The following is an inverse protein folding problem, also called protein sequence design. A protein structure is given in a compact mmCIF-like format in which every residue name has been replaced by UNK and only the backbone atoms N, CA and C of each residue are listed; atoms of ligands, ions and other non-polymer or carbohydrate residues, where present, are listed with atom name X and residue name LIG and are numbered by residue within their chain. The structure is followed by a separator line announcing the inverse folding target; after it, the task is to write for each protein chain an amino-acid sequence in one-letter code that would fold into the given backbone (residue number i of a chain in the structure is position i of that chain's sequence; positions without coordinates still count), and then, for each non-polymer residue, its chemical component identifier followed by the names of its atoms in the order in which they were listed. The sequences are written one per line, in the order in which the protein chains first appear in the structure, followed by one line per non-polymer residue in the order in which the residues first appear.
data_IF_773520576818
#
_entry.id   IF_773520576818
#
_cell.length_a   1.000
_cell.length_b   1.000
_cell.length_c   1.000
_cell.angle_alpha   90.00
_cell.angle_beta   90.00
_cell.angle_gamma   90.00
#
_symmetry.space_group_name_H-M   'P 1'
#
loop_
_entity.id
_entity.type
_entity.pdbx_description
1 polymer ?
#
# COMPACT_ATOMS: atom_id res chain seq x y z
N UNK A 1 12.21 13.49 -39.51
CA UNK A 1 12.25 14.74 -37.90
C UNK A 1 11.41 13.82 -36.90
N UNK A 2 11.38 14.04 -35.68
CA UNK A 2 10.77 13.58 -34.48
C UNK A 2 9.54 14.37 -34.22
N UNK A 3 8.41 13.55 -34.42
CA UNK A 3 7.07 14.10 -34.04
C UNK A 3 6.70 14.41 -32.79
N UNK A 4 6.45 15.86 -32.93
CA UNK A 4 6.54 16.06 -31.29
C UNK A 4 4.86 15.61 -30.58
N UNK A 5 5.52 15.13 -29.26
CA UNK A 5 4.54 14.01 -28.74
C UNK A 5 2.83 15.02 -28.50
N UNK A 6 2.06 14.15 -29.07
CA UNK A 6 0.39 15.53 -28.76
C UNK A 6 0.12 14.97 -27.32
N UNK A 7 -0.89 15.69 -27.23
CA UNK A 7 -1.14 16.21 -25.65
C UNK A 7 -2.09 14.72 -25.46
N UNK A 8 -1.31 13.81 -24.22
CA UNK A 8 -2.54 12.23 -24.08
C UNK A 8 -3.57 12.99 -23.92
N UNK A 9 -4.77 12.29 -24.42
CA UNK A 9 -6.30 12.67 -24.15
C UNK A 9 -6.84 12.48 -22.80
N UNK A 10 -7.04 13.42 -22.09
CA UNK A 10 -7.80 13.24 -20.79
C UNK A 10 -8.23 11.98 -20.50
N UNK A 11 -9.63 11.79 -21.27
CA UNK A 11 -10.36 10.31 -21.03
C UNK A 11 -9.31 9.31 -20.77
N UNK A 12 -8.25 8.97 -22.08
CA UNK A 12 -7.70 7.93 -22.27
C UNK A 12 -6.80 8.19 -20.78
N UNK A 13 -6.30 9.03 -20.14
CA UNK A 13 -5.48 9.27 -19.05
C UNK A 13 -6.12 8.90 -17.73
N UNK A 14 -7.46 9.34 -18.30
CA UNK A 14 -8.58 8.79 -16.79
C UNK A 14 -8.60 7.80 -16.78
N UNK A 15 -8.66 6.78 -18.15
CA UNK A 15 -9.44 5.58 -18.38
C UNK A 15 -7.91 4.55 -17.72
N UNK A 16 -6.67 5.17 -18.45
CA UNK A 16 -5.55 4.13 -17.63
C UNK A 16 -5.24 4.65 -16.29
N UNK A 17 -5.35 5.44 -15.42
CA UNK A 17 -5.80 5.51 -13.80
C UNK A 17 -6.55 5.11 -13.50
N UNK A 18 -7.25 4.59 -13.81
CA UNK A 18 -8.87 4.05 -13.28
C UNK A 18 -8.43 2.22 -13.22
N UNK A 19 -7.52 2.14 -14.51
CA UNK A 19 -7.58 0.91 -15.01
C UNK A 19 -6.23 0.32 -13.43
N UNK A 20 -5.62 1.39 -13.59
CA UNK A 20 -4.23 1.22 -12.77
C UNK A 20 -4.17 0.74 -11.18
N UNK A 21 -5.64 1.51 -10.99
CA UNK A 21 -5.85 1.20 -9.61
C UNK A 21 -6.62 0.19 -9.03
N UNK A 22 -7.33 -0.12 -10.46
CA UNK A 22 -8.34 -1.37 -10.25
C UNK A 22 -7.29 -2.76 -10.09
N UNK A 23 -6.22 -2.51 -10.50
CA UNK A 23 -5.06 -3.97 -10.52
C UNK A 23 -4.68 -3.84 -9.61
N UNK A 24 -4.28 -2.66 -9.12
CA UNK A 24 -3.76 -2.67 -7.22
C UNK A 24 -4.61 -3.30 -6.13
N UNK A 25 -5.63 -2.62 -6.59
CA UNK A 25 -7.32 -3.52 -5.66
C UNK A 25 -7.00 -5.02 -5.51
N UNK A 26 -6.96 -5.64 -6.81
CA UNK A 26 -6.78 -6.93 -6.74
C UNK A 26 -5.80 -7.46 -6.24
N UNK A 27 -4.60 -6.83 -6.86
CA UNK A 27 -3.32 -7.23 -5.91
C UNK A 27 -3.57 -7.49 -4.20
N UNK A 28 -4.05 -5.95 -3.63
CA UNK A 28 -3.72 -6.01 -1.98
C UNK A 28 -5.26 -6.91 -2.28
N UNK A 29 -6.27 -7.59 -2.50
CA UNK A 29 -7.37 -8.44 -2.11
C UNK A 29 -6.37 -9.85 -2.28
N UNK A 30 -5.69 -10.15 -2.93
CA UNK A 30 -4.80 -11.47 -2.91
C UNK A 30 -3.72 -11.69 -1.83
N UNK A 31 -2.80 -10.72 -1.65
CA UNK A 31 -2.19 -10.83 -0.91
C UNK A 31 -2.96 -10.88 0.84
N UNK A 32 -3.56 -9.86 1.06
CA UNK A 32 -4.92 -10.33 2.22
C UNK A 32 -5.22 -11.68 2.37
N UNK A 33 -6.23 -12.39 0.90
CA UNK A 33 -6.41 -13.63 1.16
C UNK A 33 -5.67 -14.64 1.64
N UNK A 34 -4.36 -14.09 1.02
CA UNK A 34 -3.29 -15.11 1.15
C UNK A 34 -2.68 -15.21 3.05
N UNK A 35 -2.59 -13.84 3.26
CA UNK A 35 -2.25 -13.63 4.34
C UNK A 35 -3.49 -14.77 5.30
N UNK A 36 -4.85 -14.35 5.54
CA UNK A 36 -5.74 -15.19 6.09
C UNK A 36 -5.97 -16.67 5.84
N UNK A 37 -5.11 -17.08 4.67
CA UNK A 37 -5.20 -18.91 4.15
C UNK A 37 -3.90 -19.38 5.43
N UNK A 38 -2.85 -18.18 5.05
CA UNK A 38 -1.58 -18.97 6.04
C UNK A 38 -2.07 -19.06 7.46
N UNK A 39 -3.02 -18.04 7.95
CA UNK A 39 -3.14 -17.50 9.20
C UNK A 39 -4.10 -18.83 9.73
N UNK A 40 -4.84 -19.47 8.92
CA UNK A 40 -6.02 -20.27 8.83
C UNK A 40 -5.24 -21.77 8.90
N UNK A 41 -4.20 -22.00 8.06
CA UNK A 41 -3.02 -23.14 8.35
C UNK A 41 -2.38 -23.00 9.64
N UNK A 42 -1.86 -22.29 10.07
CA UNK A 42 -1.02 -22.01 11.16
C UNK A 42 -1.71 -22.17 12.21
N UNK A 43 -3.05 -21.86 12.67
CA UNK A 43 -4.25 -22.29 13.27
C UNK A 43 -4.41 -23.87 13.46
N UNK A 44 -4.87 -24.44 12.58
CA UNK A 44 -4.59 -26.20 12.00
C UNK A 44 -3.69 -26.69 12.59
N UNK A 45 -2.67 -25.76 12.31
CA UNK A 45 -0.81 -26.84 12.80
C UNK A 45 -0.72 -26.84 13.96
N UNK A 46 -1.56 -25.70 14.51
CA UNK A 46 -1.31 -25.29 16.40
C UNK A 46 -2.40 -26.26 16.63
N UNK A 47 -3.32 -26.76 16.33
CA UNK A 47 -4.67 -27.39 16.77
C UNK A 47 -4.02 -28.89 16.95
N UNK A 48 -3.84 -29.17 15.67
CA UNK A 48 -3.26 -30.82 15.43
C UNK A 48 -1.84 -30.82 16.46
N UNK A 49 -1.53 -30.13 17.12
CA UNK A 49 -0.42 -30.16 17.99
C UNK A 49 0.84 -31.03 17.06
N UNK A 50 0.86 -30.15 15.74
CA UNK A 50 2.48 -30.43 15.18
C UNK A 50 3.55 -30.32 16.23
N UNK A 51 4.82 -30.08 15.10
CA UNK A 51 6.43 -30.26 15.82
C UNK A 51 6.46 -28.93 15.79
N UNK A 52 6.91 -28.46 17.30
CA UNK A 52 7.19 -26.91 17.10
C UNK A 52 8.03 -26.14 16.23
N UNK A 53 9.36 -26.98 15.96
CA UNK A 53 9.84 -26.46 14.19
C UNK A 53 9.24 -25.97 13.18
N UNK A 54 8.20 -27.14 13.20
CA UNK A 54 7.26 -26.73 11.96
C UNK A 54 6.38 -25.32 12.13
N UNK A 55 6.08 -25.38 12.82
CA UNK A 55 5.17 -24.15 13.61
C UNK A 55 5.62 -22.80 13.37
N UNK A 56 7.36 -22.94 14.23
CA UNK A 56 8.22 -21.40 14.18
C UNK A 56 8.29 -21.36 12.68
N UNK A 57 8.56 -22.82 12.12
CA UNK A 57 8.97 -22.33 10.26
C UNK A 57 7.67 -21.80 9.51
N UNK A 58 6.51 -22.59 9.68
CA UNK A 58 5.36 -21.64 8.86
C UNK A 58 4.50 -20.07 9.47
N UNK A 59 5.29 -20.06 11.01
CA UNK A 59 5.42 -18.74 11.44
C UNK A 59 6.12 -17.29 10.91
N UNK A 60 7.48 -17.90 10.55
CA UNK A 60 8.38 -16.63 9.66
C UNK A 60 8.18 -16.70 8.22
N UNK A 61 7.25 -17.74 7.76
CA UNK A 61 6.46 -17.43 6.41
C UNK A 61 5.47 -16.98 5.94
N UNK A 62 4.45 -16.95 7.17
CA UNK A 62 3.12 -16.24 7.72
C UNK A 62 3.89 -14.51 7.44
N UNK A 63 4.97 -14.35 8.72
CA UNK A 63 5.52 -13.04 8.88
C UNK A 63 6.00 -12.17 7.34
N UNK A 64 6.62 -13.11 6.26
CA UNK A 64 6.71 -12.72 5.26
C UNK A 64 5.83 -12.20 4.19
N UNK A 65 4.64 -13.31 4.31
CA UNK A 65 3.43 -13.00 3.63
C UNK A 65 2.93 -11.32 3.94
N UNK A 66 3.02 -11.35 5.62
CA UNK A 66 2.48 -9.63 6.33
C UNK A 66 3.12 -8.71 5.57
N UNK A 67 4.45 -9.14 5.20
CA UNK A 67 5.52 -7.71 4.93
C UNK A 67 4.80 -7.73 3.20
N UNK A 68 4.39 -8.11 2.40
CA UNK A 68 4.22 -7.55 1.32
C UNK A 68 2.50 -6.61 0.88
N UNK A 69 1.78 -7.08 2.46
CA UNK A 69 0.44 -5.79 2.43
C UNK A 69 1.01 -4.79 2.24
N UNK A 70 1.41 -4.05 3.18
CA UNK A 70 1.98 -2.63 3.56
C UNK A 70 2.31 -1.67 1.77
N UNK A 71 3.45 -2.50 1.29
CA UNK A 71 4.14 -2.03 -0.21
C UNK A 71 2.52 -2.23 -0.83
N UNK A 72 2.19 -2.94 -0.93
CA UNK A 72 0.51 -2.97 -2.02
C UNK A 72 -0.61 -2.13 -1.47
N UNK A 73 -0.57 -2.08 -0.28
CA UNK A 73 -1.62 -0.62 0.31
C UNK A 73 -1.03 1.08 -0.29
N UNK A 74 0.56 0.80 0.01
CA UNK A 74 0.86 2.17 -0.30
C UNK A 74 0.84 2.30 -1.74
N UNK A 75 1.24 1.77 -2.48
CA UNK A 75 1.16 1.93 -3.99
C UNK A 75 -0.44 2.51 -4.61
N UNK A 76 -1.61 1.54 -3.56
CA UNK A 76 -3.00 1.59 -4.24
C UNK A 76 -3.34 2.61 -3.57
N UNK A 77 -3.05 3.50 -2.67
CA UNK A 77 -2.98 4.73 -2.15
C UNK A 77 -2.49 5.99 -2.89
N UNK A 78 -1.07 5.62 -3.15
CA UNK A 78 -0.34 6.36 -4.04
C UNK A 78 -1.12 6.82 -5.93
N UNK A 79 -1.64 5.74 -6.37
CA UNK A 79 -2.37 5.62 -7.79
C UNK A 79 -3.74 6.23 -7.18
N UNK A 80 -4.82 5.94 -6.18
CA UNK A 80 -5.90 6.66 -5.88
C UNK A 80 -5.48 8.25 -5.99
N UNK A 81 -4.48 8.92 -5.12
CA UNK A 81 -4.21 10.28 -4.62
C UNK A 81 -4.20 10.56 -6.32
N UNK A 82 -3.30 9.98 -7.03
CA UNK A 82 -3.12 10.29 -8.52
C UNK A 82 -4.60 10.64 -9.36
N UNK A 83 -5.66 9.50 -9.22
CA UNK A 83 -6.35 9.48 -9.66
C UNK A 83 -7.43 10.98 -9.35
N UNK A 84 -7.32 10.90 -7.86
CA UNK A 84 -7.91 12.34 -7.24
C UNK A 84 -7.68 13.82 -7.73
N UNK A 85 -6.40 13.70 -8.11
CA UNK A 85 -5.26 15.05 -8.31
C UNK A 85 -6.01 15.16 -9.90
N UNK A 86 -5.90 13.94 -10.85
CA UNK A 86 -6.58 14.12 -12.27
C UNK A 86 -7.87 14.76 -11.90
N UNK A 87 -8.86 14.02 -11.74
CA UNK A 87 -10.20 14.24 -11.66
C UNK A 87 -10.29 15.92 -11.29
N UNK A 88 -9.38 16.54 -10.39
CA UNK A 88 -9.35 18.09 -9.67
C UNK A 88 -8.81 18.76 -10.81
N UNK A 89 -8.41 18.45 -11.80
CA UNK A 89 -7.39 19.10 -12.79
C UNK A 89 -8.01 19.65 -13.17
N UNK A 90 -7.56 20.99 -13.30
CA UNK A 90 -8.44 22.51 -14.93
C UNK A 90 -8.37 21.46 -16.40
N UNK A 91 -7.70 20.48 -16.60
CA UNK A 91 -7.12 20.12 -18.13
C UNK A 91 -8.92 19.36 -18.05
N UNK A 92 -8.85 18.67 -16.95
CA UNK A 92 -10.05 17.31 -17.13
C UNK A 92 -11.48 17.77 -16.70
N UNK A 93 -11.34 19.11 -16.02
CA UNK A 93 -12.52 19.85 -15.43
C UNK A 93 -13.18 20.58 -16.58
N UNK A 94 -12.38 21.33 -17.81
CA UNK A 94 -12.41 22.23 -18.92
C UNK A 94 -13.06 21.01 -20.15
N UNK A 95 -12.54 19.90 -19.85
CA UNK A 95 -13.46 18.72 -20.85
C UNK A 95 -14.64 18.30 -20.37
N UNK A 96 -14.90 18.05 -19.31
CA UNK A 96 -16.06 17.80 -18.62
C UNK A 96 -17.21 18.32 -18.99
N UNK A 97 -16.91 20.08 -19.07
CA UNK A 97 -18.17 20.88 -19.51
C UNK A 97 -18.39 20.41 -20.86
N UNK A 98 -17.42 19.80 -21.59
CA UNK A 98 -17.65 20.08 -23.31
C UNK A 98 -18.71 18.26 -23.48
N UNK A 99 -18.96 17.31 -22.53
CA UNK A 99 -19.21 16.24 -22.79
C UNK A 99 -19.55 15.48 -21.89
N UNK A 100 -20.69 14.30 -22.09
CA UNK A 100 -21.56 13.50 -21.48
C UNK A 100 -20.50 12.50 -20.25
N UNK A 101 -21.12 12.33 -19.22
CA UNK A 101 -20.12 11.28 -18.19
C UNK A 101 -19.85 10.11 -18.75
N UNK A 102 -18.29 10.05 -18.39
CA UNK A 102 -18.17 8.51 -18.69
C UNK A 102 -18.04 7.52 -17.67
N UNK A 103 -18.50 6.46 -18.10
CA UNK A 103 -18.50 5.36 -17.63
C UNK A 103 -17.10 5.08 -16.48
N UNK A 104 -16.00 5.75 -16.81
CA UNK A 104 -14.92 5.35 -15.77
C UNK A 104 -15.06 6.59 -15.08
N UNK A 105 -15.38 7.49 -15.16
CA UNK A 105 -16.10 8.61 -13.97
C UNK A 105 -16.52 7.78 -12.77
N UNK A 106 -18.04 7.78 -13.15
CA UNK A 106 -18.22 6.57 -12.16
C UNK A 106 -18.14 5.81 -11.75
N UNK A 107 -17.13 4.83 -12.12
CA UNK A 107 -15.80 3.78 -11.69
C UNK A 107 -14.91 4.53 -10.90
N UNK A 108 -14.44 5.64 -11.06
CA UNK A 108 -13.41 6.17 -10.68
C UNK A 108 -13.86 6.96 -9.28
N UNK A 109 -14.96 7.61 -9.32
CA UNK A 109 -15.68 8.37 -7.99
C UNK A 109 -15.78 7.11 -6.96
N UNK A 110 -16.59 6.20 -7.23
CA UNK A 110 -17.31 4.77 -6.25
C UNK A 110 -15.67 4.25 -5.97
N UNK A 111 -14.64 3.98 -6.77
CA UNK A 111 -13.34 3.51 -6.27
C UNK A 111 -12.65 4.71 -4.50
N UNK A 112 -12.55 6.03 -5.47
CA UNK A 112 -12.71 6.98 -4.11
C UNK A 112 -13.60 6.65 -2.76
N UNK A 113 -14.75 6.92 -3.16
CA UNK A 113 -15.88 7.08 -2.39
C UNK A 113 -15.74 5.37 -1.30
N UNK A 114 -15.03 4.36 -1.49
CA UNK A 114 -15.05 3.14 -1.26
C UNK A 114 -13.49 2.91 -0.21
N UNK A 115 -12.74 3.84 -0.57
CA UNK A 115 -11.52 4.07 0.42
C UNK A 115 -11.66 5.31 1.73
N UNK A 116 -12.60 6.09 1.51
CA UNK A 116 -12.92 6.93 2.62
C UNK A 116 -14.01 6.40 3.80
N UNK A 117 -14.33 5.17 3.42
CA UNK A 117 -15.45 4.51 4.29
C UNK A 117 -14.83 3.83 4.80
N UNK A 118 -12.97 3.22 4.72
CA UNK A 118 -12.14 2.47 4.74
C UNK A 118 -11.09 2.70 6.26
N UNK A 119 -10.64 4.25 6.51
CA UNK A 119 -9.96 4.95 6.74
C UNK A 119 -10.77 5.50 7.91
N UNK A 120 -10.38 4.28 8.97
CA UNK A 120 -10.65 4.70 10.42
C UNK A 120 -9.92 4.10 11.34
N UNK A 121 -8.48 3.71 11.03
CA UNK A 121 -7.47 3.23 11.51
C UNK A 121 -6.47 4.22 12.02
N UNK A 122 -6.16 4.34 12.69
CA UNK A 122 -5.04 5.77 12.93
C UNK A 122 -3.62 5.12 13.26
N UNK A 123 -2.48 5.00 12.62
CA UNK A 123 -1.27 4.89 12.72
C UNK A 123 -0.63 6.07 13.07
N UNK A 124 -0.32 6.45 14.04
CA UNK A 124 0.26 7.68 14.89
C UNK A 124 1.95 6.57 15.01
N UNK A 125 2.42 6.70 14.39
CA UNK A 125 3.99 6.18 14.29
C UNK A 125 4.56 7.28 14.72
N UNK A 126 4.86 7.57 16.51
CA UNK A 126 5.82 8.29 16.60
C UNK A 126 7.20 7.54 16.37
N UNK A 127 8.11 8.48 15.05
CA UNK A 127 9.72 7.63 15.25
C UNK A 127 10.01 8.58 15.97
N UNK A 128 10.29 7.98 17.21
CA UNK A 128 11.13 8.65 18.62
C UNK A 128 12.12 7.50 18.70
N UNK A 129 13.06 7.10 17.84
CA UNK A 129 14.45 6.30 18.19
C UNK A 129 15.18 6.78 18.77
N UNK A 130 14.71 6.57 20.57
CA UNK A 130 15.85 7.23 21.63
C UNK A 130 16.85 6.02 21.65
N UNK A 131 17.49 6.16 20.45
CA UNK A 131 19.14 5.56 20.63
C UNK A 131 19.80 6.08 22.07
N UNK A 132 19.93 4.84 22.95
CA UNK A 132 20.78 4.75 23.94
C UNK A 132 21.98 5.34 23.72
N UNK A 133 22.08 6.19 23.78
CA UNK A 133 23.76 6.35 23.59
C UNK A 133 24.55 5.79 25.03
N UNK A 134 25.50 4.78 24.50
CA UNK A 134 26.04 4.24 25.36
C UNK A 134 27.48 4.92 25.83
N UNK A 135 26.71 5.62 26.63
CA UNK A 135 28.75 6.62 27.72
C UNK A 135 29.42 5.32 27.49
N UNK A 136 30.02 5.52 27.18
CA UNK A 136 31.81 4.83 27.40
C UNK A 136 32.69 6.22 27.61
N UNK A 137 32.15 5.87 28.97
CA UNK A 137 33.22 7.42 30.00
C UNK A 137 32.89 6.59 31.34
N UNK A 138 33.42 4.77 31.45
CA UNK A 138 34.38 4.49 32.74
C UNK A 138 35.56 3.90 32.01
N UNK A 139 36.44 4.90 31.42
CA UNK A 139 37.66 4.54 31.38
C UNK A 139 38.16 5.05 32.58
N UNK A 140 38.53 4.00 33.75
CA UNK A 140 39.59 4.59 35.11
C UNK A 140 40.92 4.77 34.75
N UNK A 141 40.88 6.53 34.58
CA UNK A 141 42.09 6.70 34.52
C UNK A 141 43.42 6.12 35.59
N UNK A 142 43.75 4.73 35.29
CA UNK A 142 44.98 4.44 36.67
C UNK A 142 45.55 3.35 35.82
N UNK A 143 46.89 3.39 34.86
CA UNK A 143 48.07 2.59 35.48
C UNK A 143 49.40 3.40 34.62
N UNK A 144 49.57 4.55 35.34
CA UNK A 144 50.96 4.70 34.90
C UNK A 144 52.29 3.31 34.35
N UNK A 145 52.71 3.14 33.80
CA UNK A 145 54.26 3.25 33.63
C UNK A 145 54.84 2.81 32.18
#
# INVERSE_FOLDING_TARGET
MPRAPAKPDPERQLMIKTKACQRLLKEVGYYKKEVKENEAKLQSMKDEQRDPHDIKKFEEVLGESYMMVPDSETRLRKSLEDLMQFMQSDEYTQRQQQSQTSEWESTAREMLKQQHTGSNDGGKNADSCDVQETDVTDLKDDEAF
#
